data_IF_698978494715
#
_entry.id   IF_698978494715
#
_cell.length_a   1.000
_cell.length_b   1.000
_cell.length_c   1.000
_cell.angle_alpha   90.00
_cell.angle_beta   90.00
_cell.angle_gamma   90.00
#
_symmetry.space_group_name_H-M   'P 1'
#
loop_
_entity.id
_entity.type
_entity.pdbx_description
1 polymer ?
#
# COMPACT_ATOMS: atom_id res chain seq x y z
N UNK A 1 -1.81 -10.13 -14.65
CA UNK A 1 -1.15 -10.71 -13.59
C UNK A 1 -2.56 -10.47 -12.38
N UNK A 2 -3.22 -8.93 -12.61
CA UNK A 2 -4.66 -8.55 -11.49
C UNK A 2 -5.10 -9.79 -11.56
N UNK A 3 -6.25 -10.19 -12.32
CA UNK A 3 -6.65 -11.39 -12.19
C UNK A 3 -6.90 -12.60 -11.44
N UNK A 4 -5.27 -13.22 -11.13
CA UNK A 4 -4.61 -13.95 -10.32
C UNK A 4 -4.70 -13.10 -8.95
N UNK A 5 -4.54 -11.82 -8.64
CA UNK A 5 -4.28 -11.24 -7.00
C UNK A 5 -6.17 -11.18 -6.76
N UNK A 6 -6.89 -10.88 -7.45
CA UNK A 6 -8.48 -10.70 -7.21
C UNK A 6 -8.67 -12.19 -6.51
N UNK A 7 -8.05 -13.09 -6.84
CA UNK A 7 -8.82 -14.46 -6.51
C UNK A 7 -7.92 -15.17 -5.46
N UNK A 8 -7.14 -14.71 -5.32
CA UNK A 8 -5.96 -14.96 -3.51
C UNK A 8 -6.86 -13.76 -2.80
N UNK A 9 -7.24 -12.93 -2.89
CA UNK A 9 -7.63 -11.50 -1.94
C UNK A 9 -8.63 -12.19 -0.69
N UNK A 10 -9.77 -13.41 -1.27
CA UNK A 10 -10.48 -14.06 -0.22
C UNK A 10 -9.86 -14.78 1.19
N UNK A 11 -8.61 -15.25 0.06
CA UNK A 11 -7.73 -16.24 1.12
C UNK A 11 -7.27 -15.66 2.21
N UNK A 12 -6.07 -13.92 1.17
CA UNK A 12 -5.40 -13.30 2.40
C UNK A 12 -6.39 -12.75 3.32
N UNK A 13 -7.54 -12.28 3.02
CA UNK A 13 -8.44 -11.63 4.54
C UNK A 13 -8.57 -12.55 5.28
N UNK A 14 -9.26 -13.71 4.74
CA UNK A 14 -9.63 -15.52 5.60
C UNK A 14 -8.11 -14.84 6.90
N UNK A 15 -7.19 -15.59 5.90
CA UNK A 15 -5.79 -15.87 7.20
C UNK A 15 -5.34 -14.99 8.20
N UNK A 16 -6.02 -13.28 7.50
CA UNK A 16 -6.03 -12.05 8.28
C UNK A 16 -6.96 -12.40 9.59
N UNK A 17 -8.04 -12.54 9.24
CA UNK A 17 -8.85 -12.75 10.23
C UNK A 17 -8.99 -14.19 11.19
N UNK A 18 -8.51 -15.18 10.60
CA UNK A 18 -8.39 -16.09 11.78
C UNK A 18 -7.21 -16.23 12.40
N UNK A 19 -5.91 -15.38 11.95
CA UNK A 19 -4.46 -15.17 12.63
C UNK A 19 -4.60 -14.10 12.81
N UNK A 20 -5.20 -13.30 13.92
CA UNK A 20 -5.29 -11.78 14.90
C UNK A 20 -3.99 -11.96 15.83
N UNK A 21 -3.67 -11.30 16.08
CA UNK A 21 -2.40 -10.51 17.12
C UNK A 21 -1.21 -11.82 16.60
N UNK A 22 -1.00 -12.74 15.27
CA UNK A 22 0.15 -13.32 14.98
C UNK A 22 1.04 -12.77 14.12
N UNK A 23 2.03 -13.17 14.06
CA UNK A 23 2.72 -12.59 13.21
C UNK A 23 2.64 -13.08 11.81
N UNK A 24 1.91 -13.51 11.03
CA UNK A 24 1.13 -13.79 10.12
C UNK A 24 0.29 -12.68 9.59
N UNK A 25 -0.38 -11.92 10.54
CA UNK A 25 -1.37 -10.14 10.38
C UNK A 25 -0.75 -9.75 9.98
N UNK A 26 0.39 -9.16 10.65
CA UNK A 26 1.40 -8.15 10.01
C UNK A 26 2.25 -8.74 9.07
N UNK A 27 2.71 -9.53 8.67
CA UNK A 27 3.45 -9.84 7.67
C UNK A 27 2.59 -10.04 5.89
N UNK A 28 1.29 -10.40 6.34
CA UNK A 28 0.51 -10.30 4.96
C UNK A 28 0.25 -8.45 4.63
N UNK A 29 -0.42 -7.65 5.94
CA UNK A 29 -0.33 -6.01 6.09
C UNK A 29 0.28 -5.34 4.84
N UNK A 30 1.86 -6.23 5.88
CA UNK A 30 3.13 -5.08 5.55
C UNK A 30 3.59 -5.49 3.80
N UNK A 31 3.25 -6.83 3.17
CA UNK A 31 3.40 -6.94 1.85
C UNK A 31 2.00 -6.86 0.74
N UNK A 32 0.99 -6.61 1.45
CA UNK A 32 0.13 -6.29 0.36
C UNK A 32 0.17 -4.55 0.06
N UNK A 33 0.50 -3.33 0.75
CA UNK A 33 0.91 -2.24 0.68
C UNK A 33 2.24 -2.19 -0.85
N UNK A 34 2.81 -3.12 -1.13
CA UNK A 34 4.10 -3.22 -2.21
C UNK A 34 3.29 -4.03 -3.39
N UNK A 35 2.23 -4.73 -3.06
CA UNK A 35 1.44 -5.17 -4.36
C UNK A 35 0.55 -4.54 -5.66
N UNK A 36 0.71 -4.31 -5.90
CA UNK A 36 -0.09 -3.59 -7.36
C UNK A 36 -1.25 -4.62 -7.66
N UNK A 37 -1.09 -5.87 -7.72
CA UNK A 37 -1.66 -7.30 -8.23
C UNK A 37 -3.01 -7.60 -7.28
N UNK A 38 -3.61 -7.01 -6.23
CA UNK A 38 -4.74 -7.64 -5.67
C UNK A 38 -5.18 -6.05 -5.34
N UNK A 39 -7.07 -6.74 -5.36
CA UNK A 39 -7.63 -5.62 -5.06
C UNK A 39 -7.40 -5.06 -3.61
N UNK A 40 -6.78 -3.73 -3.75
CA UNK A 40 -6.41 -3.30 -1.95
C UNK A 40 -7.26 -2.76 -1.09
N UNK A 41 -8.95 -2.52 -1.74
CA UNK A 41 -9.64 -1.66 -0.43
C UNK A 41 -10.30 -2.26 0.09
N UNK A 42 -10.09 -4.05 0.33
CA UNK A 42 -10.67 -4.79 1.79
C UNK A 42 -9.24 -4.71 2.71
N UNK A 43 -8.01 -4.42 1.89
CA UNK A 43 -7.11 -4.61 3.00
C UNK A 43 -6.74 -3.61 3.66
N UNK A 44 -7.33 -2.17 3.36
CA UNK A 44 -7.57 -1.03 3.73
C UNK A 44 -8.62 -1.08 5.04
N UNK A 45 -9.87 -1.71 4.34
CA UNK A 45 -10.83 -1.55 5.52
C UNK A 45 -10.67 -2.30 6.73
N UNK A 46 -9.67 -3.27 6.38
CA UNK A 46 -8.81 -4.30 7.52
C UNK A 46 -8.23 -3.73 8.31
N UNK A 47 -6.99 -2.58 8.11
CA UNK A 47 -6.33 -1.80 8.41
C UNK A 47 -6.87 -0.65 9.76
N UNK A 48 -8.13 0.01 8.75
CA UNK A 48 -8.47 0.70 9.62
C UNK A 48 -9.31 -0.05 10.69
N UNK A 49 -10.08 -0.72 10.72
CA UNK A 49 -10.99 -1.32 11.66
C UNK A 49 -10.13 -1.85 12.64
N UNK A 50 -8.65 -2.56 12.32
CA UNK A 50 -7.56 -2.72 13.45
C UNK A 50 -7.50 -1.64 13.92
N UNK A 51 -6.76 -0.78 13.51
CA UNK A 51 -6.39 0.79 13.86
C UNK A 51 -7.36 1.06 14.73
N UNK A 52 -8.89 1.12 14.47
CA UNK A 52 -10.11 1.52 15.64
C UNK A 52 -10.37 0.59 16.84
N UNK A 53 -10.46 -0.47 16.22
CA UNK A 53 -11.41 -1.51 17.05
C UNK A 53 -10.26 -2.07 18.07
N UNK A 54 -8.59 -2.01 17.70
CA UNK A 54 -7.63 -2.66 18.78
C UNK A 54 -6.69 -1.58 18.95
N UNK A 55 -6.88 -0.20 18.83
CA UNK A 55 -5.70 0.97 19.22
C UNK A 55 -5.06 0.61 20.84
N UNK A 56 -5.36 0.30 21.84
CA UNK A 56 -5.32 -0.04 22.62
C UNK A 56 -4.14 -1.28 22.68
N UNK A 57 -4.77 -2.60 22.21
CA UNK A 57 -4.56 -3.78 22.42
C UNK A 57 -3.66 -4.38 21.24
N UNK A 58 -3.47 -3.72 20.20
CA UNK A 58 -3.01 -4.09 19.13
C UNK A 58 -1.15 -3.97 19.30
N UNK A 59 0.03 -4.98 18.61
CA UNK A 59 0.92 -4.98 18.93
C UNK A 59 1.52 -4.01 18.31
N UNK A 60 2.92 -3.50 18.30
CA UNK A 60 3.75 -2.27 17.63
C UNK A 60 3.80 -2.55 16.04
N UNK A 61 3.62 -3.57 16.27
CA UNK A 61 4.05 -4.48 14.84
C UNK A 61 3.03 -4.28 14.05
N UNK A 62 1.81 -4.48 14.10
CA UNK A 62 0.50 -4.56 13.98
C UNK A 62 0.00 -3.61 13.22
N UNK A 63 0.12 -1.88 14.34
CA UNK A 63 0.21 -0.94 14.05
C UNK A 63 0.97 -0.59 12.96
N UNK A 64 2.56 -0.57 13.16
CA UNK A 64 3.01 -0.19 11.81
C UNK A 64 2.29 -0.78 10.49
N UNK A 65 2.01 -2.12 10.43
CA UNK A 65 1.70 -3.02 8.87
C UNK A 65 0.20 -2.21 8.19
N UNK A 66 -0.49 -2.04 9.87
CA UNK A 66 -1.67 -0.95 8.99
C UNK A 66 -1.26 0.30 8.66
N UNK A 67 -0.38 0.98 9.17
CA UNK A 67 -0.13 2.39 9.10
C UNK A 67 0.52 2.56 7.67
N UNK A 68 1.52 1.24 7.38
CA UNK A 68 2.33 1.29 6.15
C UNK A 68 1.20 0.95 4.86
N UNK A 69 0.17 0.35 5.28
CA UNK A 69 -0.49 0.37 3.85
C UNK A 69 -1.61 1.48 3.52
N UNK A 70 -2.10 2.11 4.67
CA UNK A 70 -2.96 3.04 5.00
C UNK A 70 -2.02 4.55 4.35
N UNK A 71 -0.48 4.40 4.90
CA UNK A 71 0.03 5.26 4.09
C UNK A 71 0.06 5.74 2.21
N UNK A 72 0.04 4.70 2.03
CA UNK A 72 0.31 4.52 0.30
C UNK A 72 -0.91 4.91 -0.25
N UNK A 73 -1.67 4.20 0.60
CA UNK A 73 -3.45 3.99 -0.35
C UNK A 73 -4.90 4.51 0.03
N UNK A 74 -4.36 5.00 1.78
CA UNK A 74 -5.43 5.97 2.37
C UNK A 74 -6.01 7.03 2.11
N UNK A 75 -6.56 8.01 2.67
CA UNK A 75 -6.78 8.85 2.82
C UNK A 75 -7.30 10.21 3.35
N UNK A 76 -7.44 11.45 3.39
CA UNK A 76 -7.61 12.40 4.42
C UNK A 76 -7.71 12.29 5.95
N UNK A 77 -9.39 11.18 5.78
CA UNK A 77 -9.50 10.82 6.99
C UNK A 77 -8.38 9.63 8.02
N UNK A 78 -7.68 8.98 7.08
CA UNK A 78 -6.58 7.97 7.81
C UNK A 78 -5.79 8.82 8.43
N UNK A 79 -5.35 10.25 7.93
CA UNK A 79 -4.75 11.29 8.49
C UNK A 79 -4.98 11.27 10.09
N UNK A 80 -6.32 11.94 10.17
CA UNK A 80 -6.60 12.11 11.31
C UNK A 80 -6.75 11.05 12.68
N UNK A 81 -6.90 9.70 11.84
CA UNK A 81 -7.14 8.41 12.70
C UNK A 81 -5.59 8.31 12.83
N UNK A 82 -4.59 8.60 12.49
CA UNK A 82 -3.45 8.47 12.26
C UNK A 82 -2.96 10.03 13.69
N UNK A 83 -3.39 10.60 13.83
CA UNK A 83 -2.73 11.32 14.82
C UNK A 83 -3.58 11.52 16.20
N UNK A 84 -4.86 10.71 16.10
CA UNK A 84 -5.38 10.27 17.38
C UNK A 84 -5.01 9.41 17.80
N UNK A 85 -4.44 8.41 17.17
CA UNK A 85 -3.74 6.97 17.79
C UNK A 85 -2.55 7.36 18.12
N UNK A 86 -1.65 7.99 17.57
CA UNK A 86 -0.29 8.79 18.40
C UNK A 86 -0.92 9.12 19.51
N UNK A 87 -2.00 9.84 19.90
CA UNK A 87 -2.53 10.89 20.68
C UNK A 87 -2.66 9.87 21.96
N UNK A 88 -3.54 9.01 21.47
CA UNK A 88 -4.56 8.16 22.56
C UNK A 88 -3.30 6.67 23.37
N UNK A 89 -2.09 6.75 22.27
CA UNK A 89 -1.44 5.79 22.46
C UNK A 89 -0.23 6.06 22.02
N UNK A 90 0.97 6.91 22.89
CA UNK A 90 2.30 7.55 22.82
C UNK A 90 3.32 6.11 22.46
N UNK A 91 2.79 5.08 22.74
CA UNK A 91 3.49 4.04 22.56
C UNK A 91 3.94 3.13 20.95
N UNK A 92 3.30 3.56 20.59
CA UNK A 92 3.15 3.46 18.90
C UNK A 92 3.41 4.51 17.79
N UNK A 93 3.65 6.05 19.09
CA UNK A 93 4.51 7.13 18.30
C UNK A 93 5.15 6.77 17.09
N UNK A 94 6.20 6.40 17.68
CA UNK A 94 7.54 6.05 16.15
C UNK A 94 7.00 5.24 14.91
N UNK A 95 6.57 4.10 15.73
CA UNK A 95 5.97 3.26 14.00
C UNK A 95 5.00 4.12 13.49
N UNK A 96 4.29 4.99 13.75
CA UNK A 96 3.16 5.48 12.82
C UNK A 96 3.65 6.86 12.72
N UNK A 97 4.69 7.54 13.17
CA UNK A 97 4.91 8.72 12.53
C UNK A 97 5.32 9.05 11.31
N UNK A 98 6.41 8.06 10.86
CA UNK A 98 7.33 7.84 9.78
C UNK A 98 6.18 7.67 8.58
N UNK A 99 4.95 7.10 8.69
CA UNK A 99 3.66 6.88 7.72
C UNK A 99 2.62 7.70 7.20
N UNK A 100 2.73 8.53 8.57
CA UNK A 100 1.46 9.41 8.44
C UNK A 100 2.73 10.52 7.93
N UNK A 101 4.33 11.04 7.76
CA UNK A 101 4.90 11.75 6.72
C UNK A 101 4.58 11.36 5.38
N UNK A 102 4.72 10.22 5.11
CA UNK A 102 4.61 9.34 3.95
C UNK A 102 2.96 9.40 3.42
N UNK A 103 1.90 9.68 4.04
CA UNK A 103 0.54 9.84 3.72
C UNK A 103 0.65 11.29 3.41
N UNK A 104 0.90 11.90 4.25
CA UNK A 104 0.54 13.69 3.91
C UNK A 104 1.53 14.23 2.98
N UNK A 105 2.61 13.69 2.67
CA UNK A 105 3.18 13.93 1.13
C UNK A 105 2.73 13.18 0.15
N UNK A 106 2.10 12.59 0.03
CA UNK A 106 2.03 11.67 -0.81
C UNK A 106 0.04 12.37 -1.71
N UNK A 107 -0.83 13.17 -0.08
CA UNK A 107 -1.85 13.51 -0.41
C UNK A 107 -1.68 15.14 -0.67
N UNK A 108 -0.50 15.76 -0.55
CA UNK A 108 -0.31 17.48 -0.81
C UNK A 108 0.49 17.57 -2.15
N UNK A 109 1.44 16.17 -2.68
CA UNK A 109 1.18 15.97 -4.31
C UNK A 109 0.52 15.54 -5.11
N UNK A 110 -1.04 14.92 -4.69
CA UNK A 110 -2.53 14.85 -5.38
C UNK A 110 -3.44 15.56 -5.52
N UNK A 111 -2.87 17.03 -6.73
CA UNK A 111 -3.69 18.24 -6.43
C UNK A 111 -5.40 17.65 -6.38
N UNK A 112 -5.99 18.33 -5.39
CA UNK A 112 -7.11 18.19 -5.41
C UNK A 112 -8.07 18.80 -7.10
N UNK A 113 -8.60 17.64 -7.70
CA UNK A 113 -9.11 17.69 -9.10
C UNK A 113 -10.28 18.41 -8.42
N UNK A 114 -10.51 19.65 -8.07
CA UNK A 114 -11.66 20.39 -8.16
C UNK A 114 -12.22 20.13 -9.88
N UNK A 115 -13.17 19.12 -9.76
CA UNK A 115 -14.05 19.69 -11.09
C UNK A 115 -14.00 20.79 -11.54
N UNK A 116 -12.95 21.41 -12.44
CA UNK A 116 -13.17 22.86 -13.13
C UNK A 116 -14.50 22.87 -13.81
N UNK A 117 -15.08 23.87 -13.53
CA UNK A 117 -16.34 24.29 -14.22
C UNK A 117 -16.34 23.83 -15.84
N UNK A 118 -17.16 22.98 -16.38
CA UNK A 118 -17.24 22.57 -18.02
C UNK A 118 -17.00 23.35 -18.37
N UNK A 119 -16.17 23.38 -19.72
CA UNK A 119 -16.18 24.74 -20.73
C UNK A 119 -17.33 24.35 -21.44
N UNK A 120 -18.30 25.75 -21.26
CA UNK A 120 -19.15 26.07 -22.29
C UNK A 120 -18.61 25.28 -23.19
N UNK A 121 -19.69 25.15 -24.39
CA UNK A 121 -19.39 24.34 -25.62
C UNK A 121 -19.71 25.55 -26.45
N UNK A 122 -18.34 26.29 -26.74
CA UNK A 122 -18.54 27.20 -27.72
C UNK A 122 -18.25 26.32 -29.12
N UNK A 123 -19.68 27.06 -29.60
CA UNK A 123 -20.10 26.63 -31.35
C UNK A 123 -18.93 26.69 -32.45
N UNK A 124 -18.94 25.87 -33.19
CA UNK A 124 -18.00 25.96 -34.10
C UNK A 124 -18.47 27.13 -34.98
N UNK A 125 -17.49 28.08 -35.94
CA UNK A 125 -17.50 28.37 -36.89
C UNK A 125 -16.77 27.43 -38.28
N UNK A 126 -17.66 27.09 -39.47
CA UNK A 126 -17.19 26.62 -40.60
C UNK A 126 -16.42 27.38 -41.10
N UNK A 127 -15.18 26.62 -41.66
CA UNK A 127 -13.93 26.46 -43.04
C UNK A 127 -13.72 27.85 -43.34
N UNK A 128 -12.17 27.85 -43.45
CA UNK A 128 -11.29 27.88 -44.56
C UNK A 128 -10.07 27.16 -44.42
N UNK A 129 -9.14 27.22 -45.64
CA UNK A 129 -8.23 26.29 -46.12
C UNK A 129 -7.16 27.32 -45.88
N UNK A 130 -5.89 26.63 -45.61
CA UNK A 130 -4.96 27.60 -46.09
C UNK A 130 -3.34 26.97 -45.64
N UNK A 131 -2.06 27.24 -46.11
CA UNK A 131 -1.22 25.56 -45.92
C UNK A 131 0.15 26.20 -44.91
N UNK A 132 0.60 24.77 -44.70
CA UNK A 132 2.13 24.98 -44.39
C UNK A 132 2.93 25.83 -43.20
N UNK A 133 3.33 25.48 -42.30
CA UNK A 133 4.69 26.13 -41.80
C UNK A 133 4.90 24.74 -40.46
N UNK A 134 6.02 24.36 -41.21
CA UNK A 134 6.44 23.37 -40.12
C UNK A 134 7.96 24.27 -39.32
N UNK A 135 7.72 24.05 -38.10
CA UNK A 135 8.81 24.48 -37.46
C UNK A 135 9.87 22.80 -36.83
N UNK A 136 10.97 23.58 -37.31
CA UNK A 136 12.48 22.69 -36.92
C UNK A 136 12.81 22.58 -35.25
N UNK A 137 12.65 21.16 -35.13
CA UNK A 137 13.14 20.78 -33.60
C UNK A 137 14.39 20.09 -33.65
N UNK A 138 15.28 20.92 -33.80
CA UNK A 138 16.15 20.70 -32.75
C UNK A 138 17.12 20.87 -31.99
N UNK A 139 16.67 19.97 -31.09
CA UNK A 139 17.50 19.69 -29.66
C UNK A 139 17.46 18.09 -29.61
N UNK A 140 19.01 17.78 -29.95
CA UNK A 140 19.07 16.30 -29.41
C UNK A 140 19.76 15.83 -28.23
N UNK A 141 19.34 15.49 -27.89
CA UNK A 141 19.83 14.56 -26.55
C UNK A 141 20.38 15.34 -25.47
N UNK A 142 19.87 15.18 -24.04
CA UNK A 142 20.77 14.58 -23.51
C UNK A 142 19.90 13.16 -22.53
N UNK A 143 20.08 12.04 -22.77
CA UNK A 143 19.91 11.05 -22.48
C UNK A 143 20.17 10.42 -20.76
N UNK A 144 19.29 10.54 -19.98
CA UNK A 144 19.99 10.06 -18.68
C UNK A 144 19.23 8.83 -18.37
N UNK A 145 20.03 7.63 -18.93
CA UNK A 145 19.32 6.46 -17.98
C UNK A 145 19.60 6.17 -16.63
N UNK A 146 18.68 6.25 -15.76
CA UNK A 146 18.43 6.09 -14.86
C UNK A 146 17.72 5.48 -14.66
N UNK A 147 17.76 3.85 -15.24
CA UNK A 147 17.37 2.61 -14.86
C UNK A 147 17.13 2.35 -13.24
N UNK A 148 16.08 3.38 -12.96
CA UNK A 148 15.31 2.18 -11.63
C UNK A 148 14.94 1.12 -12.05
N UNK A 149 15.75 0.41 -12.09
CA UNK A 149 15.24 -1.31 -11.95
C UNK A 149 14.02 -1.44 -10.88
N UNK A 150 12.45 -1.46 -11.41
CA UNK A 150 11.80 -1.80 -11.33
C UNK A 150 12.17 -2.99 -11.12
N UNK A 151 12.72 -3.77 -9.62
CA UNK A 151 12.45 -5.11 -9.54
C UNK A 151 11.38 -5.99 -9.63
N UNK A 152 10.83 -6.38 -10.59
CA UNK A 152 9.88 -7.23 -11.00
C UNK A 152 10.12 -8.41 -10.51
N UNK A 153 9.75 -8.72 -8.85
CA UNK A 153 9.98 -10.14 -7.86
C UNK A 153 8.79 -10.85 -8.82
N UNK A 154 9.00 -11.84 -9.48
CA UNK A 154 7.29 -12.36 -9.98
C UNK A 154 6.73 -13.04 -8.71
N UNK A 155 5.83 -13.49 -9.30
CA UNK A 155 4.70 -13.64 -7.86
C UNK A 155 5.46 -15.30 -7.35
N UNK A 156 5.61 -16.14 -7.86
CA UNK A 156 6.12 -17.39 -7.22
C UNK A 156 7.39 -17.11 -6.57
N UNK A 157 8.07 -16.07 -6.14
CA UNK A 157 9.09 -15.73 -5.23
C UNK A 157 8.06 -15.49 -3.89
N UNK A 158 7.09 -14.61 -4.26
CA UNK A 158 6.00 -14.16 -2.95
C UNK A 158 5.18 -15.45 -2.14
N UNK A 159 4.88 -17.13 -2.92
CA UNK A 159 4.55 -18.13 -2.35
C UNK A 159 5.89 -18.62 -1.71
N UNK A 160 6.79 -18.78 -2.71
CA UNK A 160 7.80 -19.36 -1.65
C UNK A 160 8.40 -18.39 -0.65
N UNK A 161 8.88 -17.22 -0.09
CA UNK A 161 9.05 -16.83 0.88
C UNK A 161 7.71 -16.68 2.06
N UNK A 162 6.42 -16.47 1.52
CA UNK A 162 5.36 -16.96 2.63
C UNK A 162 5.58 -18.84 3.01
N UNK A 163 6.12 -19.52 2.02
CA UNK A 163 6.18 -21.00 2.59
C UNK A 163 7.49 -21.20 3.58
N UNK A 164 8.31 -20.40 3.16
CA UNK A 164 9.45 -20.85 3.60
C UNK A 164 9.70 -19.52 5.39
N UNK A 165 8.65 -18.47 5.16
CA UNK A 165 8.30 -17.97 6.46
C UNK A 165 7.50 -19.27 7.50
N UNK A 166 6.56 -19.52 6.68
CA UNK A 166 5.82 -20.88 7.46
C UNK A 166 6.39 -22.25 7.82
N UNK A 167 7.19 -22.50 6.57
CA UNK A 167 8.36 -23.41 7.18
C UNK A 167 9.36 -23.23 8.35
N UNK A 168 10.10 -21.76 8.23
CA UNK A 168 10.83 -21.56 9.62
C UNK A 168 10.28 -21.26 10.59
N UNK A 169 8.70 -20.98 10.90
CA UNK A 169 7.76 -21.05 11.82
C UNK A 169 7.53 -22.41 12.81
N UNK A 170 7.28 -23.40 11.46
CA UNK A 170 7.29 -24.34 11.70
C UNK A 170 8.23 -25.21 12.50
N UNK A 171 9.61 -24.99 12.10
CA UNK A 171 11.04 -25.93 12.69
C UNK A 171 11.48 -24.78 13.80
N UNK A 172 10.46 -23.62 14.07
CA UNK A 172 10.86 -22.59 15.38
C UNK A 172 10.18 -23.72 16.52
N UNK A 173 8.93 -23.68 16.65
CA UNK A 173 7.77 -24.47 17.03
C UNK A 173 8.29 -25.56 17.52
N UNK A 174 8.75 -26.38 16.29
CA UNK A 174 9.37 -27.82 16.40
C UNK A 174 10.42 -28.02 17.66
N UNK A 175 11.30 -27.35 17.45
CA UNK A 175 12.45 -26.84 18.30
C UNK A 175 11.60 -26.42 20.13
N UNK A 176 10.92 -25.53 20.41
CA UNK A 176 10.47 -25.10 21.24
C UNK A 176 9.75 -26.24 22.22
N UNK A 177 9.01 -27.46 21.26
CA UNK A 177 8.56 -28.81 21.38
C UNK A 177 9.59 -29.89 21.96
N UNK A 178 10.77 -29.71 21.55
CA UNK A 178 11.46 -31.05 22.11
C UNK A 178 12.38 -30.43 23.37
N UNK A 179 12.30 -28.81 23.48
CA UNK A 179 13.41 -28.48 24.63
C UNK A 179 12.79 -28.52 26.05
N UNK A 180 11.42 -28.93 25.93
CA UNK A 180 10.58 -29.03 27.29
C UNK A 180 10.19 -30.81 27.39
N UNK A 181 11.01 -31.48 26.76
CA UNK A 181 11.15 -32.84 27.32
C UNK A 181 12.54 -33.49 27.84
N UNK A 182 13.37 -32.98 28.52
CA UNK A 182 14.13 -33.18 29.54
C UNK A 182 14.15 -32.52 31.06
#
# INVERSE_FOLDING_TARGET
>A
MRRRGEAVSPMLLKLLSENTENIVEFAILGKIGYLDTVDIGPFLDYARKLLRERTQTMSGEAAGAAAYILARHGTKEDEAQFEEIIRVRPSVKYTITEELKILRARLDLKPEIVPGPRPDQRELPSSSTGNAVRPDNLTQNHQQDGSEDTFWIKPWFIVGMILAVLLGLYRHLRKGLRGNSA
#
